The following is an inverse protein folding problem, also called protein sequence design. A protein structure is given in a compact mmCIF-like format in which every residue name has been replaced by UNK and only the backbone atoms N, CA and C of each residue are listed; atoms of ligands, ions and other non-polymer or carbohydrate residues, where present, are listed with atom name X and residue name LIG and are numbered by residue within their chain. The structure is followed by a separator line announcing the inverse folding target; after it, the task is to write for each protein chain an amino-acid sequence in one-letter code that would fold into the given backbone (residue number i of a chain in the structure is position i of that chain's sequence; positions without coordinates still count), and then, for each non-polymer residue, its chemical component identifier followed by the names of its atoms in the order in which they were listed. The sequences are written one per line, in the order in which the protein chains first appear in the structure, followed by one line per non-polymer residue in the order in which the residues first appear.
data_IF_427136946069
#
_entry.id   IF_427136946069
#
_cell.length_a   1.000
_cell.length_b   1.000
_cell.length_c   1.000
_cell.angle_alpha   90.00
_cell.angle_beta   90.00
_cell.angle_gamma   90.00
#
_symmetry.space_group_name_H-M   'P 1'
#
loop_
_entity.id
_entity.type
_entity.pdbx_description
1 polymer ?
#
# COMPACT_ATOMS: atom_id res chain seq x y z
N UNK A 1 20.14 -3.74 -25.50
CA UNK A 1 19.79 -4.64 -23.93
C UNK A 1 18.94 -3.94 -23.27
N UNK A 2 17.36 -4.11 -23.36
CA UNK A 2 16.82 -3.41 -22.97
C UNK A 2 16.98 -3.54 -21.19
N UNK A 3 17.64 -2.48 -20.25
CA UNK A 3 17.54 -2.65 -18.90
C UNK A 3 16.51 -2.12 -18.03
N UNK A 4 15.33 -1.26 -18.63
CA UNK A 4 14.46 -0.81 -18.62
C UNK A 4 13.19 -1.46 -17.94
N UNK A 5 13.66 -1.92 -16.28
CA UNK A 5 11.91 -2.55 -16.00
C UNK A 5 10.85 -2.03 -15.93
N UNK A 6 9.54 -2.45 -16.93
CA UNK A 6 8.38 -1.48 -16.69
C UNK A 6 8.02 -1.47 -15.51
N UNK A 7 8.34 -1.60 -14.33
CA UNK A 7 7.33 -1.66 -13.20
C UNK A 7 7.85 -0.43 -12.80
N UNK A 8 6.65 0.10 -11.90
CA UNK A 8 6.47 1.54 -10.95
C UNK A 8 7.47 1.45 -9.51
N UNK A 9 8.45 2.17 -9.28
CA UNK A 9 9.68 1.83 -7.93
C UNK A 9 8.24 1.54 -6.88
N UNK A 10 8.21 0.97 -5.80
CA UNK A 10 7.73 1.07 -4.78
C UNK A 10 8.63 2.28 -4.17
N UNK A 11 7.69 3.16 -3.27
CA UNK A 11 8.45 4.25 -2.72
C UNK A 11 8.17 4.23 -1.27
N UNK A 12 9.37 4.47 -0.47
CA UNK A 12 9.46 3.92 0.94
C UNK A 12 10.29 5.09 1.67
N UNK A 13 9.86 5.48 2.67
CA UNK A 13 10.78 6.66 3.63
C UNK A 13 11.47 6.01 4.45
N UNK A 14 12.61 6.40 4.27
CA UNK A 14 13.47 5.80 5.76
C UNK A 14 13.09 6.35 7.12
N UNK A 15 12.88 7.62 7.21
CA UNK A 15 12.18 7.98 8.20
C UNK A 15 10.97 7.49 8.81
N UNK A 16 9.84 7.60 7.75
CA UNK A 16 8.98 6.85 8.11
C UNK A 16 8.84 5.08 8.62
N UNK A 17 10.01 4.26 8.23
CA UNK A 17 10.29 2.93 8.19
C UNK A 17 10.66 3.04 9.84
N UNK A 18 11.86 4.43 10.30
CA UNK A 18 12.45 3.92 11.65
C UNK A 18 11.05 4.41 12.39
N UNK A 19 9.75 4.78 12.18
CA UNK A 19 9.34 5.28 12.93
C UNK A 19 8.18 4.40 13.06
N UNK A 20 7.76 3.48 12.11
CA UNK A 20 6.30 2.93 12.20
C UNK A 20 6.78 1.07 11.70
N UNK A 21 8.24 0.83 11.44
CA UNK A 21 8.87 -0.31 10.73
C UNK A 21 8.65 -0.44 9.37
N UNK A 22 9.12 -0.95 8.62
CA UNK A 22 9.32 -0.89 7.20
C UNK A 22 8.25 -2.00 6.46
N UNK A 23 7.53 -3.20 7.02
CA UNK A 23 6.62 -3.17 6.73
C UNK A 23 5.04 -2.22 6.58
N UNK A 24 5.49 -1.47 7.95
CA UNK A 24 3.65 -0.53 7.97
C UNK A 24 4.14 0.58 6.94
N UNK A 25 5.14 1.24 6.85
CA UNK A 25 6.11 2.44 5.93
C UNK A 25 5.65 1.62 5.05
N UNK A 26 5.72 0.42 3.94
CA UNK A 26 5.36 0.67 2.96
C UNK A 26 4.13 0.59 2.59
N UNK A 27 3.16 -0.22 3.54
CA UNK A 27 1.86 -0.35 3.23
C UNK A 27 0.87 1.17 3.21
N UNK A 28 1.27 1.87 4.51
CA UNK A 28 0.85 3.52 4.38
C UNK A 28 1.67 4.21 3.12
N UNK A 29 2.48 3.96 2.40
CA UNK A 29 2.94 5.04 1.46
C UNK A 29 2.15 4.52 0.45
N UNK A 30 1.49 3.16 0.19
CA UNK A 30 0.95 2.61 -0.86
C UNK A 30 0.08 2.92 -0.98
N UNK A 31 -0.82 3.47 0.28
CA UNK A 31 -2.35 3.64 0.83
C UNK A 31 -2.30 4.76 0.47
N UNK A 32 -1.43 5.52 0.97
CA UNK A 32 -1.48 6.85 0.59
C UNK A 32 -1.23 7.41 -0.61
N UNK A 33 -0.47 6.29 -1.77
CA UNK A 33 -1.16 6.62 -3.42
C UNK A 33 -1.91 6.22 -4.22
N UNK A 34 -2.75 5.23 -3.38
CA UNK A 34 -3.71 4.81 -4.14
C UNK A 34 -5.07 5.96 -3.32
N UNK A 35 -5.16 6.20 -2.47
CA UNK A 35 -5.13 7.75 -1.99
C UNK A 35 -5.58 8.22 -2.86
N UNK A 36 -4.54 8.88 -3.11
CA UNK A 36 -4.56 10.20 -3.85
C UNK A 36 -5.06 9.96 -5.16
N UNK A 37 -4.66 8.98 -6.05
CA UNK A 37 -5.76 8.94 -7.21
C UNK A 37 -6.52 7.68 -7.19
N UNK A 38 -7.27 7.66 -5.93
CA UNK A 38 -8.47 7.05 -6.33
C UNK A 38 -9.76 8.00 -6.52
N UNK A 39 -10.34 7.68 -7.66
CA UNK A 39 -11.71 8.34 -8.12
C UNK A 39 -12.83 8.09 -6.89
N UNK A 40 -12.65 7.16 -6.08
CA UNK A 40 -14.18 6.57 -5.31
C UNK A 40 -14.21 7.65 -4.38
N UNK A 41 -15.21 8.97 -3.91
CA UNK A 41 -15.36 9.68 -2.99
C UNK A 41 -16.61 9.49 -2.92
N UNK A 42 -16.53 9.37 -1.30
CA UNK A 42 -17.75 8.66 -0.45
C UNK A 42 -17.91 9.60 1.08
N UNK A 43 -18.80 10.54 1.13
CA UNK A 43 -19.29 11.70 1.72
C UNK A 43 -17.97 12.17 2.00
N UNK A 44 -17.12 12.52 1.20
CA UNK A 44 -16.13 13.88 1.17
C UNK A 44 -15.06 13.54 1.12
N UNK A 45 -14.64 11.99 1.33
CA UNK A 45 -13.70 11.10 1.52
C UNK A 45 -12.93 10.85 0.33
N UNK A 46 -11.98 10.09 0.72
CA UNK A 46 -11.58 9.28 -1.10
C UNK A 46 -11.38 7.75 -0.25
N UNK A 47 -12.02 6.82 -0.83
CA UNK A 47 -11.91 5.48 -0.52
C UNK A 47 -10.93 5.06 -1.35
N UNK A 48 -10.48 3.73 -0.95
CA UNK A 48 -9.58 2.82 -1.69
C UNK A 48 -10.12 1.80 -1.35
N UNK A 49 -10.45 1.15 -2.18
CA UNK A 49 -11.28 -0.62 -1.94
C UNK A 49 -10.45 -1.27 -2.83
N UNK A 50 -9.60 -2.02 -2.05
CA UNK A 50 -9.29 -3.68 -2.44
C UNK A 50 -9.10 -4.79 -1.42
N UNK A 51 -9.65 -5.77 -1.90
CA UNK A 51 -9.62 -7.19 -1.27
C UNK A 51 -7.94 -7.42 -0.99
N UNK A 52 -7.70 -8.32 -0.18
CA UNK A 52 -6.36 -8.94 0.49
C UNK A 52 -5.73 -9.49 -1.00
N UNK A 53 -6.15 -9.98 -1.51
CA UNK A 53 -5.65 -10.92 -2.46
C UNK A 53 -5.52 -10.28 -4.04
N UNK A 54 -5.90 -8.81 -3.71
CA UNK A 54 -5.77 -7.46 -4.77
C UNK A 54 -4.24 -6.73 -4.55
N UNK A 55 -4.23 -6.71 -3.18
CA UNK A 55 -3.24 -6.03 -2.68
C UNK A 55 -2.05 -6.63 -2.58
N UNK A 56 -1.94 -7.80 -2.34
CA UNK A 56 -1.09 -8.71 -2.87
C UNK A 56 -0.98 -9.27 -4.38
N UNK A 57 -1.65 -9.38 -5.23
CA UNK A 57 -1.22 -9.39 -6.36
C UNK A 57 -1.03 -8.63 -7.59
N UNK A 58 -1.58 -7.42 -7.00
CA UNK A 58 -1.00 -5.90 -7.51
C UNK A 58 0.61 -5.64 -7.29
N UNK A 59 0.50 -4.85 -5.69
CA UNK A 59 1.11 -4.13 -4.75
C UNK A 59 2.55 -5.32 -3.99
N UNK A 60 2.04 -6.26 -3.58
CA UNK A 60 2.87 -6.67 -3.02
C UNK A 60 3.07 -8.29 -3.07
N UNK A 61 3.19 -8.94 -4.55
CA UNK A 61 3.43 -10.31 -4.96
C UNK A 61 4.60 -11.19 -4.04
N UNK A 62 5.50 -9.88 -3.08
CA UNK A 62 6.41 -10.77 -2.46
C UNK A 62 6.30 -10.86 -0.79
N UNK A 63 4.98 -10.29 -0.20
CA UNK A 63 4.33 -11.05 0.98
C UNK A 63 3.69 -11.93 0.87
N UNK A 64 3.63 -12.64 1.75
CA UNK A 64 2.54 -14.09 2.18
C UNK A 64 1.66 -13.70 2.68
N UNK A 65 0.58 -13.95 2.47
CA UNK A 65 -1.26 -13.98 3.19
C UNK A 65 -0.88 -13.30 4.39
N UNK A 66 -0.24 -14.14 5.25
CA UNK A 66 0.24 -14.03 6.67
C UNK A 66 0.71 -13.19 7.09
N UNK A 67 1.75 -12.00 6.43
CA UNK A 67 2.63 -10.71 6.31
C UNK A 67 1.64 -9.59 6.22
N UNK A 68 0.03 -9.56 5.52
CA UNK A 68 -0.53 -8.63 5.48
C UNK A 68 -1.50 -8.37 6.86
N UNK A 69 -1.75 -9.61 7.51
CA UNK A 69 -2.88 -9.79 8.58
C UNK A 69 -2.01 -9.82 9.82
N UNK A 70 -1.09 -9.76 9.97
CA UNK A 70 -0.13 -9.48 11.35
C UNK A 70 -0.36 -8.37 12.34
N UNK A 71 -0.74 -7.07 11.39
CA UNK A 71 -1.02 -6.08 12.23
C UNK A 71 -3.06 -5.36 11.62
N UNK A 72 -3.27 -4.61 12.70
CA UNK A 72 -4.34 -3.82 12.70
C UNK A 72 -5.06 -2.86 11.40
N UNK A 73 -3.92 -3.06 10.13
CA UNK A 73 -4.02 -2.27 9.30
C UNK A 73 -4.67 -2.83 7.90
N UNK A 74 -5.66 -4.33 8.30
CA UNK A 74 -6.57 -4.48 6.95
C UNK A 74 -7.84 -3.53 7.23
N UNK A 75 -8.43 -2.62 7.85
CA UNK A 75 -9.20 -2.15 7.69
C UNK A 75 -9.03 -0.64 8.46
N UNK A 76 -7.72 0.03 7.28
CA UNK A 76 -7.52 1.16 7.55
C UNK A 76 -8.31 1.92 6.66
N UNK A 77 -9.45 2.52 7.40
CA UNK A 77 -9.91 3.84 7.18
C UNK A 77 -8.92 4.97 7.72
N UNK A 78 -8.11 5.79 6.46
CA UNK A 78 -7.36 7.15 6.70
C UNK A 78 -8.92 7.77 6.70
N UNK A 79 -8.40 8.39 8.25
CA UNK A 79 -9.71 9.09 8.72
C UNK A 79 -8.81 10.80 8.74
#
# INVERSE_FOLDING_TARGET
MNLLIKESPLQVLPSLAMEVGLNAAVLLQQLHFRSLISTNVRDGHKWVYKTYEEWKNEEFPFWSVIQCCQGSWCNLRLR
#
